data_IF_165013678257
#
_entry.id   IF_165013678257
#
_cell.length_a   1.000
_cell.length_b   1.000
_cell.length_c   1.000
_cell.angle_alpha   90.00
_cell.angle_beta   90.00
_cell.angle_gamma   90.00
#
_symmetry.space_group_name_H-M   'P 1'
#
loop_
_entity.id
_entity.type
_entity.pdbx_description
1 polymer ?
#
# COMPACT_ATOMS: atom_id res chain seq x y z
N UNK A 1 4.77 -27.76 -14.53
CA UNK A 1 6.04 -26.74 -13.66
C UNK A 1 5.81 -27.26 -12.42
N UNK A 2 6.03 -27.86 -11.11
CA UNK A 2 5.99 -27.81 -9.85
C UNK A 2 5.07 -26.57 -9.30
N UNK A 3 4.06 -26.53 -8.91
CA UNK A 3 3.19 -25.60 -8.04
C UNK A 3 4.55 -24.65 -6.90
N UNK A 4 5.27 -25.85 -6.78
CA UNK A 4 6.49 -24.72 -5.91
C UNK A 4 7.52 -24.40 -6.23
N UNK A 5 7.97 -25.18 -7.97
CA UNK A 5 8.95 -23.84 -8.54
C UNK A 5 8.09 -22.81 -8.96
N UNK A 6 6.73 -23.04 -9.55
CA UNK A 6 6.54 -21.23 -10.03
C UNK A 6 6.37 -20.47 -8.33
N UNK A 7 5.79 -20.56 -7.35
CA UNK A 7 6.22 -20.30 -6.34
C UNK A 7 7.41 -19.22 -6.15
N UNK A 8 8.05 -20.60 -6.08
CA UNK A 8 9.48 -20.04 -5.84
C UNK A 8 9.81 -18.92 -6.61
N UNK A 9 9.60 -18.83 -8.11
CA UNK A 9 10.58 -17.75 -8.68
C UNK A 9 9.36 -16.52 -8.63
N UNK A 10 7.75 -16.94 -8.41
CA UNK A 10 7.20 -15.27 -7.96
C UNK A 10 7.54 -14.58 -6.85
N UNK A 11 8.58 -15.31 -5.68
CA UNK A 11 8.69 -14.90 -4.71
C UNK A 11 10.00 -13.46 -4.85
N UNK A 12 10.67 -14.57 -5.77
CA UNK A 12 11.91 -14.03 -6.16
C UNK A 12 11.73 -12.65 -7.35
N UNK A 13 10.70 -12.55 -8.11
CA UNK A 13 10.41 -11.63 -8.65
C UNK A 13 9.71 -10.26 -7.85
N UNK A 14 9.18 -10.84 -7.14
CA UNK A 14 8.56 -9.60 -6.04
C UNK A 14 9.87 -9.29 -5.05
N UNK A 15 10.92 -9.58 -4.75
CA UNK A 15 11.58 -9.62 -4.21
C UNK A 15 12.95 -8.76 -4.81
N UNK A 16 12.98 -8.70 -6.31
CA UNK A 16 13.67 -8.04 -7.25
C UNK A 16 12.98 -6.53 -7.82
N UNK A 17 11.86 -7.15 -7.76
CA UNK A 17 11.23 -5.99 -8.09
C UNK A 17 10.68 -4.55 -6.57
N UNK A 18 10.60 -5.51 -5.52
CA UNK A 18 10.47 -4.33 -4.42
C UNK A 18 12.14 -3.63 -4.29
N UNK A 19 13.00 -4.39 -4.19
CA UNK A 19 14.32 -3.88 -4.33
C UNK A 19 14.63 -2.80 -5.23
N UNK A 20 14.53 -2.81 -6.63
CA UNK A 20 14.19 -2.12 -7.35
C UNK A 20 13.31 -0.68 -7.43
N UNK A 21 12.44 -0.60 -6.62
CA UNK A 21 11.49 0.08 -6.35
C UNK A 21 11.88 1.02 -5.20
N UNK A 22 12.72 0.45 -4.34
CA UNK A 22 13.14 0.80 -3.05
C UNK A 22 11.86 0.43 -1.82
N UNK A 23 11.35 -0.54 -1.76
CA UNK A 23 9.89 -0.65 -1.49
C UNK A 23 10.19 -1.93 -0.57
N UNK A 24 11.59 -2.38 -0.25
CA UNK A 24 11.80 -3.91 0.36
C UNK A 24 11.64 -4.06 2.11
N UNK A 25 11.35 -2.69 2.10
CA UNK A 25 11.64 -2.32 3.93
C UNK A 25 9.87 -2.22 4.36
N UNK A 26 8.98 -2.56 3.39
CA UNK A 26 7.37 -2.34 3.48
C UNK A 26 6.85 -4.00 4.10
N UNK A 27 6.69 -3.36 5.11
CA UNK A 27 5.97 -4.78 6.20
C UNK A 27 4.34 -5.48 5.66
N UNK A 28 3.79 -6.14 6.03
CA UNK A 28 2.38 -7.08 5.26
C UNK A 28 1.21 -5.45 5.37
N UNK A 29 1.81 -4.95 6.46
CA UNK A 29 0.03 -3.61 7.06
C UNK A 29 0.57 -2.49 6.20
N UNK A 30 2.01 -2.30 5.39
CA UNK A 30 2.32 -1.66 4.70
C UNK A 30 1.59 -1.90 3.28
N UNK A 31 1.95 -3.11 2.82
CA UNK A 31 0.81 -3.52 1.62
C UNK A 31 -0.26 -3.58 1.48
N UNK A 32 -0.53 -3.94 2.46
CA UNK A 32 -2.25 -3.87 3.00
C UNK A 32 -2.93 -2.70 2.68
N UNK A 33 -2.22 -1.72 3.31
CA UNK A 33 -2.80 0.16 2.93
C UNK A 33 -2.34 0.25 1.64
N UNK A 34 -1.26 -0.10 0.98
CA UNK A 34 -1.07 0.56 -0.42
C UNK A 34 -1.95 -0.17 -1.04
N UNK A 35 -2.48 -1.66 -0.92
CA UNK A 35 -3.27 -2.17 -1.92
C UNK A 35 -4.59 -1.89 -1.82
N UNK A 36 -5.33 -1.87 -0.62
CA UNK A 36 -6.38 -0.38 -0.31
C UNK A 36 -6.48 0.80 -1.17
N UNK A 37 -5.41 1.41 -0.71
CA UNK A 37 -5.72 2.93 -1.35
C UNK A 37 -5.55 2.46 -3.02
N UNK A 38 -4.79 1.56 -3.55
CA UNK A 38 -5.01 1.57 -5.22
C UNK A 38 -6.40 0.44 -5.77
N UNK A 39 -6.97 -0.01 -4.34
CA UNK A 39 -8.38 -0.50 -4.82
C UNK A 39 -9.14 0.67 -5.46
N UNK A 40 -9.24 1.76 -4.43
CA UNK A 40 -9.98 2.97 -4.06
C UNK A 40 -9.96 3.85 -4.36
N UNK A 41 -8.38 3.70 -5.35
CA UNK A 41 -7.92 5.40 -6.45
C UNK A 41 -8.88 5.40 -7.82
N UNK A 42 -9.19 7.03 -7.93
CA UNK A 42 -9.64 7.41 -9.06
C UNK A 42 -8.47 6.76 -10.40
N UNK A 43 -8.94 5.74 -10.90
CA UNK A 43 -7.90 4.78 -11.87
C UNK A 43 -7.54 5.83 -12.95
N UNK A 44 -8.24 7.18 -13.20
CA UNK A 44 -8.33 8.27 -13.96
C UNK A 44 -6.83 8.90 -13.95
N UNK A 45 -7.26 9.46 -12.53
CA UNK A 45 -6.34 10.34 -11.92
C UNK A 45 -5.24 10.40 -10.77
N UNK A 46 -5.66 8.91 -10.28
CA UNK A 46 -4.59 8.52 -9.26
C UNK A 46 -4.47 8.58 -7.97
N UNK A 47 -5.84 9.33 -7.46
CA UNK A 47 -6.58 10.00 -6.32
C UNK A 47 -7.01 9.20 -5.93
N UNK A 48 -7.09 8.81 -4.23
CA UNK A 48 -7.27 7.98 -3.34
C UNK A 48 -7.83 9.06 -2.11
N UNK A 49 -9.25 8.88 -1.89
CA UNK A 49 -9.49 9.50 -0.28
C UNK A 49 -9.98 8.09 0.42
N UNK A 50 -8.74 7.91 1.56
CA UNK A 50 -8.78 6.73 2.42
C UNK A 50 -8.35 7.66 3.65
N UNK A 51 -9.66 7.19 5.00
CA UNK A 51 -9.62 7.44 6.26
C UNK A 51 -9.33 6.13 6.63
N UNK A 52 -9.13 5.51 8.06
CA UNK A 52 -9.24 4.36 8.37
C UNK A 52 -9.96 4.02 8.52
N UNK A 53 -11.41 4.68 8.71
CA UNK A 53 -12.65 3.77 8.97
C UNK A 53 -13.19 3.07 7.39
N UNK A 54 -12.77 3.87 6.49
CA UNK A 54 -12.24 3.71 5.12
C UNK A 54 -11.80 2.43 4.55
N UNK A 55 -10.67 2.64 5.10
CA UNK A 55 -9.68 1.41 4.98
C UNK A 55 -10.21 -0.16 5.54
N UNK A 56 -10.80 -0.07 6.92
CA UNK A 56 -11.61 -1.03 7.50
C UNK A 56 -13.23 -1.41 6.78
N UNK A 57 -13.57 -0.69 5.88
CA UNK A 57 -14.82 -1.09 4.78
C UNK A 57 -14.22 -1.88 3.42
N UNK A 58 -12.83 -2.09 3.41
CA UNK A 58 -12.28 -2.73 2.31
C UNK A 58 -11.89 -4.00 2.52
N UNK A 59 -12.67 -5.34 3.12
CA UNK A 59 -12.49 -6.70 3.36
C UNK A 59 -11.27 -6.66 4.48
N UNK A 60 -10.73 -5.52 4.67
CA UNK A 60 -9.79 -6.12 5.56
C UNK A 60 -10.18 -6.50 6.53
N UNK A 61 -8.71 -7.78 7.19
CA UNK A 61 -9.24 -8.71 8.36
C UNK A 61 -9.28 -7.79 9.22
N UNK A 62 -10.22 -8.22 10.46
CA UNK A 62 -10.14 -7.29 11.47
C UNK A 62 -9.64 -7.34 12.28
N UNK A 63 -9.09 -6.14 12.71
CA UNK A 63 -7.22 -6.13 13.71
C UNK A 63 -6.61 -6.49 13.04
N UNK A 64 -6.06 -6.80 11.91
CA UNK A 64 -5.14 -6.86 10.80
C UNK A 64 -4.03 -5.91 10.78
N UNK A 65 -4.87 -4.50 11.08
CA UNK A 65 -3.86 -3.11 10.93
C UNK A 65 -4.46 -2.40 11.82
N UNK A 66 -3.87 -1.85 13.05
CA UNK A 66 -4.26 -1.34 14.29
C UNK A 66 -4.16 0.63 13.71
N UNK A 67 -5.27 1.15 14.09
CA UNK A 67 -5.39 2.69 13.77
C UNK A 67 -3.63 3.33 13.59
N UNK A 68 -3.07 3.15 14.80
CA UNK A 68 -1.73 3.43 14.34
C UNK A 68 -0.85 3.31 13.46
N UNK A 69 -1.09 1.85 13.43
CA UNK A 69 -0.03 1.28 12.04
C UNK A 69 -0.69 1.63 11.26
N UNK A 70 -2.21 1.59 10.84
CA UNK A 70 -2.16 2.29 9.39
C UNK A 70 -1.80 3.68 9.19
N UNK A 71 -1.82 4.92 10.00
CA UNK A 71 -0.84 5.86 9.80
C UNK A 71 0.72 5.57 9.84
N UNK A 72 1.41 5.09 10.04
CA UNK A 72 2.81 4.43 10.03
C UNK A 72 2.71 4.06 9.11
N UNK A 73 2.24 3.51 8.04
CA UNK A 73 1.96 2.78 6.72
C UNK A 73 1.71 3.84 6.14
N UNK A 74 0.86 4.50 6.15
CA UNK A 74 0.69 6.04 4.86
C UNK A 74 1.71 6.71 5.13
N UNK A 75 2.63 7.08 6.34
CA UNK A 75 3.83 7.70 6.14
C UNK A 75 5.24 7.23 5.32
N UNK A 76 4.75 5.63 5.72
CA UNK A 76 5.99 4.99 5.07
C UNK A 76 6.23 4.82 3.43
N UNK A 77 4.84 5.05 3.21
CA UNK A 77 4.55 4.94 1.82
C UNK A 77 4.98 6.34 0.82
N UNK A 78 4.46 7.25 1.55
CA UNK A 78 5.51 9.20 1.32
C UNK A 78 6.72 8.93 1.54
N UNK A 79 7.10 8.26 2.78
CA UNK A 79 8.52 8.17 2.40
C UNK A 79 9.48 7.47 1.14
N UNK A 80 8.71 6.15 0.91
CA UNK A 80 9.21 5.40 -0.16
C UNK A 80 8.74 6.16 -1.61
N UNK A 81 8.06 7.67 -1.75
CA UNK A 81 7.64 7.99 -2.95
C UNK A 81 7.03 7.62 -3.54
N UNK A 82 5.92 6.54 -2.89
CA UNK A 82 4.52 5.49 -3.54
C UNK A 82 3.51 6.59 -4.11
N UNK A 83 3.46 7.28 -2.92
CA UNK A 83 2.06 8.34 -2.77
C UNK A 83 2.46 9.78 -2.56
N UNK A 84 1.63 10.92 -2.16
CA UNK A 84 1.70 12.16 -1.93
C UNK A 84 0.58 12.37 -1.41
N UNK A 85 0.77 12.97 -0.18
CA UNK A 85 -0.71 13.68 0.21
C UNK A 85 -1.21 14.78 -0.38
N UNK A 86 -2.52 14.87 -1.15
CA UNK A 86 -2.95 16.08 -1.54
C UNK A 86 -3.79 16.70 -0.48
N UNK A 87 -4.05 18.19 -1.26
CA UNK A 87 -5.02 19.13 0.49
C UNK A 87 -4.47 19.26 1.68
N UNK A 88 -3.31 19.17 1.91
CA UNK A 88 -2.83 19.64 3.44
C UNK A 88 -2.20 18.45 4.03
N UNK A 89 -2.04 18.62 5.36
CA UNK A 89 -0.88 18.02 6.29
C UNK A 89 -1.89 16.55 6.97
N UNK A 90 -3.40 17.75 7.10
CA UNK A 90 -4.21 16.74 7.96
C UNK A 90 -5.29 15.88 6.48
N UNK A 91 -5.09 15.96 5.56
CA UNK A 91 -5.99 15.44 4.20
C UNK A 91 -6.08 14.03 4.31
N UNK A 92 -6.79 13.35 4.09
CA UNK A 92 -7.20 11.76 4.34
C UNK A 92 -6.80 11.63 2.78
N UNK A 93 -6.36 12.53 1.79
CA UNK A 93 -6.63 12.31 -0.07
C UNK A 93 -5.09 11.90 -0.28
N UNK A 94 -5.21 11.06 -0.72
CA UNK A 94 -3.36 10.49 -1.42
C UNK A 94 -3.54 10.35 -3.12
N UNK A 95 -2.46 10.64 -3.82
CA UNK A 95 -2.09 10.59 -4.89
C UNK A 95 -0.99 9.28 -4.76
N UNK A 96 -1.43 8.62 -5.92
CA UNK A 96 -0.71 7.39 -6.17
C UNK A 96 0.39 7.84 -7.39
N UNK A 97 1.77 7.46 -6.98
CA UNK A 97 2.99 7.71 -8.49
C UNK A 97 3.00 6.61 -8.83
N UNK A 98 2.16 6.46 -10.13
CA UNK A 98 1.68 5.19 -10.97
C UNK A 98 2.33 5.69 -12.28
#
# INVERSE_FOLDING_TARGET
MSSLRFFLDLLRLIDSTARELGVEGLTEADRQVLNVLWKVADQNTGEAALSYERFLENEVEEGSVSRSQFFKSLKKLEDCSLIERVAGPRSSRYKLNV
#
